data_IF_558810404760
#
_entry.id   IF_558810404760
#
_cell.length_a   1.000
_cell.length_b   1.000
_cell.length_c   1.000
_cell.angle_alpha   90.00
_cell.angle_beta   90.00
_cell.angle_gamma   90.00
#
_symmetry.space_group_name_H-M   'P 1'
#
loop_
_entity.id
_entity.type
_entity.pdbx_description
1 polymer ?
#
# COMPACT_ATOMS: atom_id res chain seq x y z
N UNK A 1 15.08 -18.57 -12.32
CA UNK A 1 14.32 -19.13 -11.18
C UNK A 1 15.13 -18.72 -10.52
N UNK A 2 13.35 -17.95 -9.34
CA UNK A 2 13.97 -17.55 -7.79
C UNK A 2 14.10 -18.91 -7.12
N UNK A 3 14.64 -18.74 -5.97
CA UNK A 3 15.32 -19.76 -4.95
C UNK A 3 14.27 -20.99 -4.68
N UNK A 4 12.56 -20.76 -4.63
CA UNK A 4 12.16 -21.57 -5.07
C UNK A 4 11.11 -21.90 -6.26
N UNK A 5 11.26 -21.68 -7.71
CA UNK A 5 11.02 -22.23 -8.57
C UNK A 5 9.62 -20.96 -8.85
N UNK A 6 9.12 -19.95 -7.91
CA UNK A 6 8.65 -19.09 -8.36
C UNK A 6 8.65 -18.46 -8.97
N UNK A 7 8.08 -18.14 -10.56
CA UNK A 7 8.31 -16.73 -11.30
C UNK A 7 7.91 -15.41 -10.50
N UNK A 8 8.96 -14.24 -10.05
CA UNK A 8 8.40 -12.91 -9.44
C UNK A 8 7.96 -12.02 -10.65
N UNK A 9 7.81 -12.61 -11.87
CA UNK A 9 6.96 -11.70 -12.71
C UNK A 9 5.08 -12.17 -12.31
N UNK A 10 4.53 -13.53 -12.20
CA UNK A 10 3.32 -14.31 -11.99
C UNK A 10 3.22 -13.86 -10.24
N UNK A 11 4.17 -14.35 -9.32
CA UNK A 11 3.83 -13.88 -7.71
C UNK A 11 4.18 -12.53 -7.35
N UNK A 12 3.19 -11.76 -7.76
CA UNK A 12 4.03 -10.41 -7.27
C UNK A 12 3.13 -9.85 -6.05
N UNK A 13 3.81 -9.36 -5.20
CA UNK A 13 3.21 -8.80 -4.06
C UNK A 13 2.80 -7.55 -4.18
N UNK A 14 1.80 -6.56 -3.16
CA UNK A 14 1.32 -5.50 -3.41
C UNK A 14 2.44 -4.22 -3.47
N UNK A 15 3.82 -4.47 -3.24
CA UNK A 15 4.84 -3.56 -2.99
C UNK A 15 5.35 -3.39 -4.24
N UNK A 16 5.30 -4.87 -5.18
CA UNK A 16 6.11 -4.95 -6.53
C UNK A 16 5.32 -4.57 -7.62
N UNK A 17 3.79 -4.11 -7.38
CA UNK A 17 2.76 -3.55 -8.11
C UNK A 17 3.03 -1.77 -8.61
N UNK A 18 3.26 -1.53 -9.16
CA UNK A 18 3.53 0.75 -9.50
C UNK A 18 1.92 0.96 -9.13
N UNK A 19 2.45 2.03 -8.55
CA UNK A 19 1.23 2.93 -8.23
C UNK A 19 0.14 3.54 -9.71
N UNK A 20 0.61 3.58 -10.14
CA UNK A 20 -0.15 3.72 -11.56
C UNK A 20 -1.50 2.61 -11.93
N UNK A 21 -0.46 1.14 -12.36
CA UNK A 21 -1.00 0.31 -12.09
C UNK A 21 -2.11 -0.28 -11.22
N UNK A 22 -1.88 -0.08 -9.80
CA UNK A 22 -3.36 0.28 -8.95
C UNK A 22 -4.07 0.94 -9.49
N UNK A 23 -3.98 2.06 -9.47
CA UNK A 23 -4.92 3.45 -9.74
C UNK A 23 -5.86 2.70 -10.97
N UNK A 24 -4.57 2.50 -12.34
CA UNK A 24 -5.43 1.79 -13.08
C UNK A 24 -6.79 0.62 -12.89
N UNK A 25 -6.51 -0.22 -12.33
CA UNK A 25 -6.87 -1.16 -11.82
C UNK A 25 -8.34 -0.78 -11.22
N UNK A 26 -7.86 -0.06 -10.37
CA UNK A 26 -9.38 0.91 -9.82
C UNK A 26 -10.40 1.13 -10.56
N UNK A 27 -9.38 2.18 -11.37
CA UNK A 27 -10.53 2.80 -12.62
C UNK A 27 -11.29 2.02 -13.67
N UNK A 28 -11.32 0.90 -14.11
CA UNK A 28 -11.55 -0.24 -14.17
C UNK A 28 -13.04 -0.71 -13.97
N UNK A 29 -12.64 -0.87 -12.49
CA UNK A 29 -13.73 -1.24 -11.29
C UNK A 29 -15.07 -0.38 -10.87
N UNK A 30 -13.90 1.09 -11.05
CA UNK A 30 -15.30 2.36 -10.94
C UNK A 30 -16.10 2.03 -11.73
N UNK A 31 -15.97 1.95 -13.30
CA UNK A 31 -16.56 2.04 -14.17
C UNK A 31 -17.89 1.26 -13.96
N UNK A 32 -18.15 -0.06 -13.25
CA UNK A 32 -18.79 -0.83 -13.12
C UNK A 32 -20.03 -0.43 -11.32
N UNK A 33 -19.37 0.25 -10.83
CA UNK A 33 -20.01 0.67 -9.33
C UNK A 33 -20.49 2.06 -9.04
N UNK A 34 -21.54 1.78 -9.22
CA UNK A 34 -22.16 3.12 -8.61
C UNK A 34 -22.00 3.54 -7.48
N UNK A 35 -21.64 3.16 -6.69
CA UNK A 35 -21.06 3.74 -5.23
C UNK A 35 -19.19 3.63 -5.58
N UNK A 36 -18.50 4.23 -4.22
CA UNK A 36 -16.99 4.28 -4.35
C UNK A 36 -16.29 2.95 -4.55
N UNK A 37 -15.26 2.60 -5.08
CA UNK A 37 -14.31 1.34 -4.60
C UNK A 37 -13.23 1.76 -3.79
N UNK A 38 -13.52 0.71 -2.68
CA UNK A 38 -12.38 1.03 -1.41
C UNK A 38 -10.99 -0.03 -1.52
N UNK A 39 -10.31 0.44 -2.64
CA UNK A 39 -8.80 -0.15 -2.76
C UNK A 39 -7.75 0.36 -2.20
N UNK A 40 -6.86 0.07 -1.40
CA UNK A 40 -5.16 0.13 -0.95
C UNK A 40 -4.61 0.18 -1.85
N UNK A 41 -4.21 1.77 -2.01
CA UNK A 41 -2.61 1.41 -3.28
C UNK A 41 -1.44 1.68 -2.45
N UNK A 42 -0.91 0.15 -2.17
CA UNK A 42 0.30 0.64 -1.79
C UNK A 42 1.56 1.12 -2.46
N UNK A 43 2.08 2.28 -2.02
CA UNK A 43 3.58 2.50 -2.30
C UNK A 43 4.80 2.11 -1.25
N UNK A 44 5.95 2.10 -1.98
CA UNK A 44 6.80 1.36 -1.62
C UNK A 44 7.42 2.51 -0.88
N UNK A 45 8.42 2.00 0.78
CA UNK A 45 8.79 3.02 1.31
C UNK A 45 10.09 4.00 0.42
N UNK A 46 10.38 2.99 -0.43
CA UNK A 46 11.65 3.81 -1.38
C UNK A 46 11.31 4.32 -2.48
N UNK A 47 11.85 6.15 -2.55
CA UNK A 47 11.70 7.10 -3.80
C UNK A 47 11.01 7.99 -3.43
N UNK A 48 10.67 9.00 -4.30
CA UNK A 48 10.49 10.24 -3.98
C UNK A 48 8.54 10.25 -3.89
N UNK A 49 8.56 9.87 -2.32
CA UNK A 49 6.70 9.69 -2.19
C UNK A 49 6.02 11.13 -2.38
N UNK A 50 6.28 12.25 -2.40
CA UNK A 50 5.62 13.43 -2.91
C UNK A 50 5.52 13.44 -4.21
N UNK A 51 5.91 12.94 -5.56
CA UNK A 51 6.19 12.81 -6.80
C UNK A 51 5.37 11.49 -6.97
N UNK A 52 5.30 10.54 -6.03
CA UNK A 52 4.50 9.13 -6.07
C UNK A 52 2.95 9.44 -6.13
N UNK A 53 2.48 9.84 -4.26
CA UNK A 53 1.61 10.38 -4.13
C UNK A 53 0.38 11.31 -5.27
N UNK A 54 1.36 12.40 -5.69
CA UNK A 54 0.55 13.59 -6.47
C UNK A 54 0.58 12.76 -7.73
N UNK A 55 1.02 12.44 -8.47
CA UNK A 55 0.98 11.44 -9.70
C UNK A 55 -0.13 10.56 -9.42
N UNK A 56 -0.38 10.03 -8.54
CA UNK A 56 -1.24 9.07 -8.28
C UNK A 56 -2.88 9.41 -8.10
N UNK A 57 -2.92 10.19 -7.31
CA UNK A 57 -3.86 11.59 -6.73
C UNK A 57 -4.65 11.92 -8.49
N UNK A 58 -3.53 12.18 -8.89
CA UNK A 58 -3.73 12.79 -10.51
C UNK A 58 -4.86 12.05 -11.28
N UNK A 59 -3.57 11.13 -11.30
CA UNK A 59 -4.72 9.73 -12.37
C UNK A 59 -5.73 9.58 -11.83
N UNK A 60 -5.81 9.24 -10.43
CA UNK A 60 -6.97 8.76 -9.89
C UNK A 60 -8.12 9.67 -10.50
N UNK A 61 -8.13 11.25 -10.08
CA UNK A 61 -9.27 11.97 -11.03
C UNK A 61 -9.37 11.50 -12.21
N UNK A 62 -8.09 11.94 -13.43
CA UNK A 62 -8.51 12.01 -14.55
C UNK A 62 -9.22 10.65 -15.28
N UNK A 63 -9.07 9.43 -14.15
CA UNK A 63 -9.87 8.05 -14.78
C UNK A 63 -11.08 7.71 -13.70
N UNK A 64 -11.70 9.36 -13.18
CA UNK A 64 -12.72 8.88 -12.63
C UNK A 64 -13.04 8.45 -11.55
N UNK A 65 -11.64 8.16 -10.65
CA UNK A 65 -12.09 7.17 -9.18
C UNK A 65 -12.83 7.97 -8.62
N UNK A 66 -13.76 7.71 -8.04
CA UNK A 66 -14.86 8.15 -6.54
C UNK A 66 -14.06 8.71 -5.60
N UNK A 67 -12.90 7.41 -5.12
CA UNK A 67 -12.00 8.08 -3.93
C UNK A 67 -11.18 6.78 -4.41
N UNK A 68 -9.57 7.26 -3.89
CA UNK A 68 -8.94 6.95 -3.75
C UNK A 68 -7.66 6.81 -2.30
N UNK A 69 -7.71 5.79 -1.85
CA UNK A 69 -6.52 5.14 -0.58
C UNK A 69 -5.22 4.85 -0.41
N UNK A 70 -4.36 5.72 -0.20
CA UNK A 70 -3.07 5.45 -0.70
C UNK A 70 -2.65 5.18 0.71
N UNK A 71 -1.65 3.88 0.46
CA UNK A 71 -0.58 3.90 1.98
C UNK A 71 1.01 3.80 1.53
N UNK A 72 1.99 4.38 2.13
CA UNK A 72 3.34 4.01 2.38
C UNK A 72 3.81 3.19 3.17
N UNK A 73 4.00 2.08 2.83
CA UNK A 73 4.93 1.51 3.37
C UNK A 73 5.96 2.33 4.39
N UNK A 74 6.60 1.79 5.89
CA UNK A 74 7.30 2.45 7.11
C UNK A 74 6.49 3.84 7.01
N UNK A 75 4.99 4.26 6.92
CA UNK A 75 4.51 5.43 7.34
C UNK A 75 4.20 5.16 8.93
N UNK A 76 4.16 4.23 9.47
CA UNK A 76 3.75 3.95 10.73
C UNK A 76 4.92 3.56 11.77
N UNK A 77 4.80 4.36 13.07
CA UNK A 77 6.27 3.68 13.75
C UNK A 77 6.02 2.22 14.11
N UNK A 78 4.70 1.45 14.35
CA UNK A 78 5.04 -0.06 13.98
C UNK A 78 3.90 -0.58 12.94
N UNK A 79 4.56 -1.38 12.46
CA UNK A 79 3.73 -2.68 10.99
C UNK A 79 3.44 -4.09 12.11
N UNK A 80 2.55 -4.45 11.95
CA UNK A 80 1.93 -5.61 12.82
C UNK A 80 2.78 -6.95 11.28
N UNK A 81 2.59 -6.13 10.02
CA UNK A 81 3.54 -7.34 9.22
C UNK A 81 4.44 -6.57 8.36
N UNK A 82 5.74 -7.14 8.60
CA UNK A 82 7.06 -7.35 8.17
C UNK A 82 7.15 -8.40 7.59
N UNK A 83 8.11 -7.95 6.71
CA UNK A 83 8.95 -8.99 5.25
C UNK A 83 10.24 -9.35 6.21
N UNK A 84 9.92 -9.66 7.39
CA UNK A 84 11.22 -10.89 8.33
C UNK A 84 12.47 -10.04 8.38
N UNK A 85 13.33 -8.74 7.10
CA UNK A 85 14.47 -8.42 7.45
C UNK A 85 14.22 -7.04 8.54
N UNK A 86 13.96 -7.34 9.43
CA UNK A 86 14.13 -6.05 10.26
C UNK A 86 15.37 -5.64 10.71
N UNK A 87 15.44 -4.21 10.20
CA UNK A 87 16.60 -3.63 10.79
C UNK A 87 16.30 -3.16 12.11
N UNK A 88 16.79 -2.89 13.13
CA UNK A 88 17.10 -3.39 14.75
C UNK A 88 16.41 -2.03 15.13
N UNK A 89 15.12 -2.52 15.94
CA UNK A 89 15.51 -1.50 17.42
C UNK A 89 14.88 -0.32 17.56
N UNK A 90 13.55 0.24 17.50
CA UNK A 90 13.11 1.10 18.29
C UNK A 90 12.14 1.08 19.74
N UNK A 91 12.59 0.94 20.46
CA UNK A 91 11.79 0.38 21.77
C UNK A 91 10.11 0.83 21.98
N UNK A 92 9.65 1.25 21.46
CA UNK A 92 8.18 1.68 21.97
C UNK A 92 6.89 1.14 21.50
N UNK A 93 7.50 -0.83 20.92
CA UNK A 93 6.55 -1.95 20.63
C UNK A 93 6.04 -2.52 22.12
N UNK A 94 6.05 -2.15 23.40
CA UNK A 94 5.42 -2.51 24.03
C UNK A 94 4.25 -2.35 24.90
N UNK A 95 3.92 -1.20 24.07
CA UNK A 95 2.55 -0.96 23.83
C UNK A 95 1.49 -1.35 23.35
N UNK A 96 0.46 -2.64 23.42
CA UNK A 96 -0.56 -2.47 22.81
C UNK A 96 -1.88 -1.74 22.56
N UNK A 97 -1.60 -1.07 21.36
CA UNK A 97 -2.69 -0.20 21.26
C UNK A 97 -3.80 0.11 21.31
N UNK A 98 -4.36 -1.78 21.20
CA UNK A 98 -5.56 -2.09 21.12
C UNK A 98 -6.26 -2.82 22.20
N UNK A 99 -5.34 -2.54 23.76
CA UNK A 99 -5.78 -3.19 25.05
C UNK A 99 -6.29 -1.69 26.00
N UNK A 100 -7.21 -0.91 25.98
CA UNK A 100 -7.06 -0.18 26.91
C UNK A 100 -6.70 -0.47 28.43
N UNK A 101 -6.01 0.82 28.75
CA UNK A 101 -5.65 0.00 30.20
C UNK A 101 -6.75 0.08 30.66
N UNK A 102 -6.94 -0.97 31.75
CA UNK A 102 -8.00 -1.44 32.71
C UNK A 102 -8.83 -0.17 33.32
N UNK A 103 -9.81 -0.51 33.47
CA UNK A 103 -10.93 0.56 34.21
C UNK A 103 -10.76 -0.43 35.79
#
# INVERSE_FOLDING_TARGET
MSEHGIDPAVYRTSMNVSPEAHVKMQAVWQKHVTNSSLKLLTLSQFGNYSRCFKNAYRLAWETGCKGSYLYRDGSKSMQVLETGFSKNEDEDARRDPLIPESA
#
